data_IF_950591760227
#
_entry.id   IF_950591760227
#
_cell.length_a   1.000
_cell.length_b   1.000
_cell.length_c   1.000
_cell.angle_alpha   90.00
_cell.angle_beta   90.00
_cell.angle_gamma   90.00
#
_symmetry.space_group_name_H-M   'P 1'
#
loop_
_entity.id
_entity.type
_entity.pdbx_description
1 polymer ?
#
# COMPACT_ATOMS: atom_id res chain seq x y z
N UNK A 1 -12.86 -4.30 14.83
CA UNK A 1 -11.69 -5.27 13.36
C UNK A 1 -11.45 -4.38 12.44
N UNK A 2 -10.31 -4.57 11.69
CA UNK A 2 -9.65 -4.57 10.58
C UNK A 2 -9.53 -5.26 9.95
N UNK A 3 -9.94 -5.11 8.51
CA UNK A 3 -9.92 -6.48 6.95
C UNK A 3 -8.16 -5.38 6.42
N UNK A 4 -7.25 -6.08 6.19
CA UNK A 4 -6.43 -5.59 5.04
C UNK A 4 -6.26 -6.71 4.08
N UNK A 5 -6.60 -5.96 2.89
CA UNK A 5 -5.59 -6.62 1.30
C UNK A 5 -5.00 -6.07 0.34
N UNK A 6 -3.65 -6.52 0.37
CA UNK A 6 -2.84 -5.76 -0.67
C UNK A 6 -2.39 -6.79 -1.49
N UNK A 7 -2.28 -5.97 -2.72
CA UNK A 7 -1.84 -7.17 -3.96
C UNK A 7 -0.58 -5.95 -5.03
N UNK A 8 0.70 -6.71 -5.43
CA UNK A 8 1.18 -6.44 -6.34
C UNK A 8 1.78 -6.88 -6.94
N UNK A 9 1.37 -6.91 -8.19
CA UNK A 9 1.32 -7.96 -9.35
C UNK A 9 1.78 -7.99 -10.28
N UNK A 10 2.77 -6.77 -10.94
CA UNK A 10 3.80 -6.48 -11.84
C UNK A 10 5.01 -6.49 -10.86
N UNK A 11 5.96 -6.97 -11.41
CA UNK A 11 7.52 -7.05 -10.71
C UNK A 11 8.01 -5.98 -11.83
N UNK A 12 7.03 -4.42 -11.37
CA UNK A 12 8.08 -3.57 -12.14
C UNK A 12 9.25 -2.82 -11.56
N UNK A 13 9.77 -2.79 -12.80
CA UNK A 13 11.42 -1.75 -12.55
C UNK A 13 11.06 -0.28 -13.14
N UNK A 14 9.96 0.67 -12.30
CA UNK A 14 9.55 2.14 -13.19
C UNK A 14 11.40 2.74 -13.00
N UNK A 15 12.60 2.37 -12.21
CA UNK A 15 13.60 3.38 -11.79
C UNK A 15 14.86 2.34 -12.49
N UNK A 16 14.38 1.38 -13.77
CA UNK A 16 15.30 0.80 -14.23
C UNK A 16 16.05 1.58 -15.07
N UNK A 17 17.10 2.13 -14.77
CA UNK A 17 18.47 2.28 -15.64
C UNK A 17 18.83 1.74 -15.91
N UNK A 18 18.28 0.83 -17.50
CA UNK A 18 18.47 0.02 -18.53
C UNK A 18 20.32 -0.43 -18.44
N UNK A 19 19.77 -1.56 -17.41
CA UNK A 19 21.68 -2.59 -17.49
C UNK A 19 21.19 -3.60 -18.99
N UNK A 20 19.92 -3.70 -19.22
CA UNK A 20 19.43 -4.26 -20.29
C UNK A 20 18.28 -3.99 -21.46
N UNK A 21 18.52 -2.42 -21.08
CA UNK A 21 17.36 -2.01 -22.43
C UNK A 21 15.57 -2.14 -22.30
N UNK A 22 15.55 -2.65 -20.79
CA UNK A 22 13.97 -2.72 -20.97
C UNK A 22 13.21 -1.37 -20.76
N UNK A 23 11.97 -1.49 -21.13
CA UNK A 23 11.54 0.06 -20.90
C UNK A 23 11.17 -0.01 -19.38
N UNK A 24 10.85 0.94 -18.72
CA UNK A 24 9.98 1.08 -17.34
C UNK A 24 8.34 0.40 -17.08
N UNK A 25 8.64 -0.39 -16.27
CA UNK A 25 7.43 -1.03 -16.20
C UNK A 25 6.46 -0.18 -14.93
N UNK A 26 5.79 -0.05 -14.77
CA UNK A 26 5.46 0.53 -13.39
C UNK A 26 4.70 -0.88 -12.35
N UNK A 27 4.75 -0.30 -11.49
CA UNK A 27 3.96 -1.59 -10.44
C UNK A 27 2.25 -1.52 -10.31
N UNK A 28 1.91 -2.29 -10.35
CA UNK A 28 0.43 -1.90 -10.10
C UNK A 28 0.00 -2.77 -8.87
N UNK A 29 -0.64 -1.75 -8.13
CA UNK A 29 -0.71 -1.80 -6.71
C UNK A 29 -1.81 -1.91 -6.20
N UNK A 30 -2.77 -2.51 -5.00
CA UNK A 30 -4.20 -2.39 -4.53
C UNK A 30 -3.71 -2.73 -3.32
N UNK A 31 -4.35 -1.52 -2.81
CA UNK A 31 -4.16 -1.59 -1.27
C UNK A 31 -5.69 -1.54 -0.88
N UNK A 32 -6.64 -2.62 0.42
CA UNK A 32 -7.90 -1.91 0.21
C UNK A 32 -7.84 -2.07 2.29
N UNK A 33 -8.49 -1.14 2.47
CA UNK A 33 -8.39 -1.47 4.34
C UNK A 33 -10.03 -1.38 4.15
N UNK A 34 -10.63 -2.60 5.28
CA UNK A 34 -11.65 -2.62 5.58
C UNK A 34 -11.88 -2.71 7.13
N UNK A 35 -13.10 -1.64 7.46
CA UNK A 35 -13.24 -1.24 8.94
C UNK A 35 -14.77 -1.37 9.12
N UNK A 36 -15.21 -1.45 10.48
CA UNK A 36 -17.16 -1.77 10.71
C UNK A 36 -17.97 -0.40 10.06
N UNK A 37 -16.85 0.82 9.88
CA UNK A 37 -17.88 2.09 9.09
C UNK A 37 -17.72 2.38 7.82
N UNK A 38 -16.83 1.42 6.74
CA UNK A 38 -16.36 1.32 6.13
C UNK A 38 -15.49 0.95 5.25
N UNK A 39 -14.56 1.61 3.94
CA UNK A 39 -13.71 1.08 3.55
C UNK A 39 -12.91 2.14 3.16
N UNK A 40 -11.34 2.07 2.64
CA UNK A 40 -10.59 2.37 2.36
C UNK A 40 -9.58 1.91 1.18
N UNK A 41 -9.19 1.95 0.03
CA UNK A 41 -9.20 1.67 -1.57
C UNK A 41 -8.02 2.82 -1.91
N UNK A 42 -6.63 2.35 -2.19
CA UNK A 42 -5.43 3.18 -2.36
C UNK A 42 -5.18 1.55 -3.74
N UNK A 43 -4.72 2.35 -5.24
CA UNK A 43 -3.89 1.47 -5.81
C UNK A 43 -3.64 2.11 -7.42
N UNK A 44 -3.03 1.96 -8.25
CA UNK A 44 -2.86 2.40 -9.32
C UNK A 44 -1.73 1.72 -9.92
N UNK A 45 -1.16 2.08 -11.11
CA UNK A 45 -0.16 1.73 -11.97
C UNK A 45 0.92 2.83 -11.52
N UNK A 46 2.33 2.45 -10.57
CA UNK A 46 2.95 3.58 -10.21
C UNK A 46 3.80 4.44 -11.29
N UNK A 47 4.04 3.89 -12.71
CA UNK A 47 4.41 4.55 -13.69
C UNK A 47 3.18 5.73 -13.98
N UNK A 48 2.27 5.68 -13.62
CA UNK A 48 0.58 6.56 -14.25
C UNK A 48 0.01 6.68 -13.15
N UNK A 49 0.25 8.15 -12.38
CA UNK A 49 -0.47 8.64 -11.07
C UNK A 49 -1.60 9.02 -11.67
N UNK A 50 -2.29 9.23 -12.81
CA UNK A 50 -3.30 9.45 -12.86
C UNK A 50 -4.29 7.84 -13.12
N UNK A 51 -3.63 7.08 -12.82
CA UNK A 51 -4.06 5.63 -12.92
C UNK A 51 -5.15 5.00 -12.04
N UNK A 52 -4.78 5.82 -11.09
CA UNK A 52 -5.27 5.39 -9.54
C UNK A 52 -5.93 6.70 -8.20
N UNK A 53 -5.91 6.43 -7.69
CA UNK A 53 -6.65 7.33 -6.51
C UNK A 53 -6.62 6.68 -4.76
N UNK A 54 -6.81 7.65 -3.94
CA UNK A 54 -7.40 7.30 -2.15
C UNK A 54 -8.89 7.56 -2.44
N UNK A 55 -9.58 6.60 -2.37
CA UNK A 55 -10.98 6.26 -2.14
C UNK A 55 -11.47 5.99 -0.62
N UNK A 56 -12.12 6.81 -0.44
CA UNK A 56 -13.31 6.25 1.10
C UNK A 56 -14.38 5.99 0.57
N UNK A 57 -15.12 4.61 1.20
CA UNK A 57 -16.27 3.92 0.95
C UNK A 57 -16.94 3.76 1.99
N UNK A 58 -17.93 4.71 2.87
CA UNK A 58 -18.54 5.15 4.20
C UNK A 58 -19.79 4.28 3.84
N UNK A 59 -20.34 3.41 4.56
CA UNK A 59 -21.65 2.59 5.27
C UNK A 59 -22.46 3.43 5.46
N UNK A 60 -22.56 4.61 6.23
CA UNK A 60 -23.58 5.56 6.12
C UNK A 60 -23.76 6.63 4.92
N UNK A 61 -22.69 6.60 3.52
CA UNK A 61 -23.46 7.23 2.82
C UNK A 61 -23.63 5.95 1.30
N UNK A 62 -24.04 4.71 1.68
CA UNK A 62 -24.40 4.06 1.37
C UNK A 62 -23.20 3.78 0.00
N UNK A 63 -21.73 3.36 0.51
CA UNK A 63 -20.98 3.28 -0.32
C UNK A 63 -20.35 4.09 -1.30
N UNK A 64 -20.38 5.34 -1.46
CA UNK A 64 -20.71 6.34 -2.34
C UNK A 64 -18.81 6.51 -2.36
N UNK A 65 -18.39 6.59 -3.66
CA UNK A 65 -17.16 6.59 -3.75
C UNK A 65 -16.56 8.51 -3.26
N UNK A 66 -16.03 8.90 -2.06
CA UNK A 66 -15.36 9.86 -1.76
C UNK A 66 -13.87 9.78 -2.31
N UNK A 67 -13.21 10.42 -3.27
CA UNK A 67 -12.06 10.88 -3.71
C UNK A 67 -11.22 11.93 -2.21
N UNK A 68 -10.57 11.22 -1.80
CA UNK A 68 -9.51 11.80 -0.83
C UNK A 68 -8.17 12.09 -1.37
N UNK A 69 -8.24 11.60 -2.69
CA UNK A 69 -6.75 12.18 -3.76
C UNK A 69 -7.15 11.69 -5.03
N UNK A 70 -6.95 12.42 -5.63
CA UNK A 70 -6.91 11.91 -7.09
C UNK A 70 -5.80 11.75 -7.76
N UNK A 71 -4.39 10.93 -7.09
CA UNK A 71 -3.56 10.30 -7.88
C UNK A 71 -3.53 9.44 -7.02
N UNK A 72 -2.33 8.45 -7.62
CA UNK A 72 -1.54 7.01 -7.15
C UNK A 72 -0.29 7.85 -7.44
N UNK A 73 0.49 8.23 -5.97
CA UNK A 73 1.78 8.32 -5.85
C UNK A 73 2.71 7.41 -5.05
N UNK A 74 2.86 6.09 -5.38
CA UNK A 74 3.11 4.91 -4.44
C UNK A 74 4.83 4.82 -3.95
N UNK A 75 6.09 5.19 -4.80
CA UNK A 75 7.24 5.27 -5.02
C UNK A 75 7.84 7.00 -5.22
N UNK A 76 8.26 7.29 -4.01
CA UNK A 76 9.08 8.23 -4.80
C UNK A 76 10.99 8.19 -4.10
N UNK A 77 11.61 8.50 -5.06
CA UNK A 77 13.23 8.13 -4.80
C UNK A 77 13.69 9.19 -4.42
N UNK A 78 13.02 10.11 -3.95
CA UNK A 78 13.67 11.46 -2.94
C UNK A 78 14.20 10.74 -2.02
N UNK A 79 15.56 10.81 -2.17
CA UNK A 79 16.72 10.51 -0.70
C UNK A 79 16.10 11.69 0.45
N UNK A 80 15.51 12.60 -0.13
CA UNK A 80 15.33 13.93 0.87
C UNK A 80 14.17 13.88 1.24
N UNK A 81 13.54 13.56 2.06
CA UNK A 81 12.34 13.85 2.56
C UNK A 81 11.75 13.02 3.63
N UNK A 82 10.18 13.64 3.70
CA UNK A 82 9.27 12.92 5.35
C UNK A 82 9.42 11.11 5.14
N UNK A 83 9.71 10.93 3.62
CA UNK A 83 9.51 9.44 3.04
C UNK A 83 8.16 9.42 2.30
N UNK A 84 7.56 7.97 0.95
CA UNK A 84 6.85 8.35 0.19
C UNK A 84 5.16 9.31 0.61
N UNK A 85 5.26 9.64 -0.85
CA UNK A 85 3.49 10.48 -0.63
C UNK A 85 2.67 9.90 -0.35
N UNK A 86 2.44 8.27 -0.86
CA UNK A 86 1.61 7.08 -0.60
C UNK A 86 1.74 7.05 1.11
N UNK A 87 2.63 7.04 1.38
CA UNK A 87 2.37 7.09 3.18
C UNK A 87 1.61 7.87 3.79
N UNK A 88 2.23 9.51 3.08
CA UNK A 88 1.46 11.03 3.87
C UNK A 88 0.08 10.69 3.32
N UNK A 89 -0.33 10.57 2.37
CA UNK A 89 -1.76 10.73 1.73
C UNK A 89 -2.56 9.84 2.52
N UNK A 90 -1.91 8.60 2.83
CA UNK A 90 -2.94 7.37 3.62
C UNK A 90 -2.95 7.87 5.06
N UNK A 91 -1.73 8.65 5.55
CA UNK A 91 -2.13 9.08 6.88
C UNK A 91 -2.94 10.26 7.48
N UNK A 92 -2.88 11.08 6.45
CA UNK A 92 -3.53 12.38 6.57
C UNK A 92 -5.03 11.94 6.60
N UNK A 93 -5.22 11.19 5.21
CA UNK A 93 -6.70 10.41 5.30
C UNK A 93 -7.38 9.81 6.44
N UNK A 94 -6.23 8.80 7.15
CA UNK A 94 -6.14 8.55 8.63
C UNK A 94 -6.72 9.10 9.99
N UNK A 95 -5.89 10.28 9.62
CA UNK A 95 -5.29 11.14 10.84
C UNK A 95 -5.96 12.45 10.56
N UNK A 96 -7.39 12.72 10.43
CA UNK A 96 -7.69 14.55 10.63
C UNK A 96 -6.99 15.31 11.56
N UNK A 97 -6.18 15.97 11.84
CA UNK A 97 -6.01 16.65 12.87
C UNK A 97 -4.80 15.84 13.79
N UNK A 98 -3.80 15.22 14.14
CA UNK A 98 -2.93 14.89 14.87
C UNK A 98 -1.49 14.62 14.49
N UNK A 99 -0.70 15.24 15.13
CA UNK A 99 0.61 15.28 14.98
C UNK A 99 1.44 14.26 14.71
N UNK A 100 2.16 14.12 13.76
CA UNK A 100 3.06 13.80 12.96
C UNK A 100 3.37 12.28 13.44
N UNK A 101 3.72 11.08 12.96
CA UNK A 101 4.41 9.51 13.50
C UNK A 101 5.38 9.63 13.02
N UNK A 102 6.44 9.10 13.72
CA UNK A 102 7.58 8.48 12.80
C UNK A 102 7.70 7.15 11.85
N UNK A 103 6.91 7.79 11.09
CA UNK A 103 6.91 6.54 9.28
C UNK A 103 8.11 5.33 9.74
N UNK A 104 9.15 5.55 9.95
CA UNK A 104 10.25 4.26 10.12
C UNK A 104 10.44 4.77 11.42
N UNK A 105 10.34 3.41 12.81
CA UNK A 105 11.41 3.55 13.51
C UNK A 105 11.98 2.10 13.44
N UNK A 106 12.62 1.41 14.33
CA UNK A 106 13.15 0.17 14.37
C UNK A 106 12.01 -0.89 14.67
N UNK A 107 11.20 -0.84 15.42
CA UNK A 107 10.12 -1.25 15.67
C UNK A 107 9.36 -1.90 14.77
N UNK A 108 9.09 -0.76 13.72
CA UNK A 108 8.19 -0.98 12.60
C UNK A 108 9.30 -2.00 11.21
N UNK A 109 10.63 -1.15 11.47
CA UNK A 109 11.19 -2.76 10.66
C UNK A 109 11.01 -3.57 10.81
N UNK A 110 11.39 -4.27 12.74
CA UNK A 110 11.62 -5.18 13.17
C UNK A 110 10.25 -5.96 12.97
N UNK A 111 9.27 -5.56 13.03
CA UNK A 111 7.61 -6.49 12.73
C UNK A 111 7.41 -6.55 10.94
N UNK A 112 7.98 -5.89 10.30
CA UNK A 112 8.48 -6.12 8.73
C UNK A 112 9.11 -7.19 8.70
N UNK A 113 10.25 -7.59 9.32
CA UNK A 113 11.19 -8.70 8.69
C UNK A 113 10.52 -9.97 9.53
N UNK A 114 9.86 -9.75 10.70
CA UNK A 114 8.98 -11.10 11.01
C UNK A 114 8.15 -11.48 10.26
N UNK A 115 7.04 -10.51 9.43
CA UNK A 115 6.18 -10.93 8.75
C UNK A 115 6.60 -11.39 6.98
N UNK A 116 7.57 -10.54 6.77
CA UNK A 116 8.35 -11.49 5.60
C UNK A 116 9.18 -12.97 6.15
N UNK A 117 9.59 -12.91 6.99
CA UNK A 117 10.08 -14.56 7.66
C UNK A 117 9.00 -15.12 7.73
N UNK A 118 8.21 -14.95 8.58
CA UNK A 118 6.78 -15.85 8.14
C UNK A 118 6.05 -15.83 7.24
N UNK A 119 6.42 -15.24 6.20
CA UNK A 119 5.56 -15.49 4.68
C UNK A 119 6.56 -16.32 3.92
N UNK A 120 8.01 -16.09 3.84
CA UNK A 120 8.60 -17.58 3.53
C UNK A 120 8.75 -18.77 4.17
N UNK A 121 8.65 -18.63 5.47
CA UNK A 121 8.48 -20.07 6.09
C UNK A 121 7.04 -20.80 5.82
N UNK A 122 6.18 -19.89 5.73
CA UNK A 122 4.92 -20.91 5.27
C UNK A 122 4.86 -20.97 3.97
N UNK A 123 5.51 -20.05 2.73
CA UNK A 123 6.00 -21.02 1.37
C UNK A 123 6.37 -22.30 1.31
N UNK A 124 7.72 -21.96 2.22
CA UNK A 124 8.72 -23.19 2.27
C UNK A 124 7.92 -24.35 2.59
N UNK A 125 6.90 -24.70 3.99
CA UNK A 125 6.05 -25.52 4.36
C UNK A 125 4.83 -26.01 3.23
N UNK A 126 4.57 -25.28 2.26
CA UNK A 126 3.69 -25.94 1.60
C UNK A 126 1.93 -24.99 1.50
N UNK A 127 2.25 -23.81 2.05
CA UNK A 127 1.11 -23.04 2.87
C UNK A 127 0.66 -22.61 4.16
N UNK A 128 -0.34 -22.33 4.57
CA UNK A 128 -0.73 -22.55 5.79
C UNK A 128 -1.54 -23.81 6.05
N UNK A 129 -1.09 -24.01 7.41
CA UNK A 129 -1.99 -25.31 7.78
C UNK A 129 -3.58 -25.21 7.70
N UNK A 130 -4.37 -25.55 6.73
CA UNK A 130 -5.86 -25.67 6.77
C UNK A 130 -6.28 -26.43 7.75
N UNK A 131 -6.31 -25.24 9.15
CA UNK A 131 -7.85 -25.74 9.80
C UNK A 131 -8.63 -26.17 9.32
N UNK A 132 -8.88 -27.02 8.88
CA UNK A 132 -10.22 -27.93 9.01
C UNK A 132 -10.99 -27.29 10.40
N UNK A 133 -12.71 -26.75 9.81
CA UNK A 133 -13.13 -26.50 11.08
C UNK A 133 -14.28 -27.65 11.05
#
# INVERSE_FOLDING_TARGET
TVALSGAAVVPGNEHAKTVDGGEPVGKLIDVKVFGSKGALFFGGDDSLPSSGALELRRRDTGGRIEKLHDEFLFENCDDEGLGPESVRIFVEACRTGAPSFAFASAAVGLQTVRVIDAMYRSHAAGGMPTTVA
#
